data_IF_357997332064
#
_entry.id   IF_357997332064
#
_cell.length_a   1.000
_cell.length_b   1.000
_cell.length_c   1.000
_cell.angle_alpha   90.00
_cell.angle_beta   90.00
_cell.angle_gamma   90.00
#
_symmetry.space_group_name_H-M   'P 1'
#
loop_
_entity.id
_entity.type
_entity.pdbx_description
1 polymer ?
#
# COMPACT_ATOMS: atom_id res chain seq x y z
N UNK A 1 7.37 -16.51 -11.90
CA UNK A 1 8.73 -16.25 -11.82
C UNK A 1 8.98 -14.71 -13.04
N UNK A 2 7.87 -15.34 -14.26
CA UNK A 2 7.22 -14.20 -15.32
C UNK A 2 6.59 -13.00 -14.84
N UNK A 3 5.53 -13.18 -14.03
CA UNK A 3 4.81 -11.98 -13.78
C UNK A 3 5.90 -10.99 -12.96
N UNK A 4 6.78 -11.64 -11.81
CA UNK A 4 8.02 -10.49 -10.87
C UNK A 4 9.12 -9.86 -12.31
N UNK A 5 9.46 -10.85 -13.41
CA UNK A 5 10.27 -9.85 -14.19
C UNK A 5 9.60 -9.10 -15.18
N UNK A 6 8.45 -8.99 -15.16
CA UNK A 6 7.49 -7.80 -16.11
C UNK A 6 7.40 -7.11 -15.04
N UNK A 7 6.90 -6.97 -14.03
CA UNK A 7 7.15 -6.09 -12.43
C UNK A 7 8.56 -5.26 -12.41
N UNK A 8 9.68 -6.32 -12.25
CA UNK A 8 10.98 -5.78 -12.13
C UNK A 8 11.41 -4.76 -13.64
N UNK A 9 11.16 -5.47 -15.27
CA UNK A 9 11.27 -4.59 -16.22
C UNK A 9 10.32 -3.39 -16.09
N UNK A 10 9.47 -3.26 -15.86
CA UNK A 10 8.95 -2.44 -15.63
C UNK A 10 9.20 -0.57 -14.89
N UNK A 11 9.58 -1.39 -13.40
CA UNK A 11 9.78 -0.90 -12.50
C UNK A 11 12.11 0.12 -13.05
N UNK A 12 12.62 -0.76 -13.71
CA UNK A 12 13.62 -0.71 -14.73
C UNK A 12 13.57 0.35 -15.73
N UNK A 13 12.50 0.50 -16.13
CA UNK A 13 12.17 1.27 -17.60
C UNK A 13 11.99 2.84 -16.84
N UNK A 14 11.23 2.40 -15.65
CA UNK A 14 11.29 3.85 -15.24
C UNK A 14 12.32 4.68 -14.35
N UNK A 15 13.56 3.45 -13.85
CA UNK A 15 14.77 3.81 -13.44
C UNK A 15 15.67 4.65 -14.70
N UNK A 16 15.54 3.46 -16.08
CA UNK A 16 16.32 4.09 -16.94
C UNK A 16 16.01 5.72 -17.63
N UNK A 17 14.77 5.89 -17.34
CA UNK A 17 14.09 6.95 -17.97
C UNK A 17 14.47 7.97 -17.44
N UNK A 18 14.80 7.59 -15.97
CA UNK A 18 15.60 8.90 -14.97
C UNK A 18 16.42 9.09 -15.64
N UNK A 19 17.71 8.02 -15.52
CA UNK A 19 18.87 8.17 -15.73
C UNK A 19 19.37 8.85 -17.25
N UNK A 20 18.22 8.65 -18.45
CA UNK A 20 18.39 9.08 -19.93
C UNK A 20 18.07 10.79 -19.78
N UNK A 21 17.69 11.36 -18.33
CA UNK A 21 16.51 12.25 -18.47
C UNK A 21 15.43 12.40 -19.35
N UNK A 22 15.00 11.24 -20.03
CA UNK A 22 13.59 11.37 -20.07
C UNK A 22 12.32 11.75 -19.46
N UNK A 23 12.57 11.34 -18.28
CA UNK A 23 11.33 11.70 -16.97
C UNK A 23 12.48 12.20 -15.84
N UNK A 24 12.32 12.82 -15.24
CA UNK A 24 12.50 13.48 -14.05
C UNK A 24 11.53 12.91 -12.77
N UNK A 25 12.63 12.79 -11.77
CA UNK A 25 12.08 12.24 -10.47
C UNK A 25 10.57 13.05 -9.84
N UNK A 26 10.26 14.16 -10.20
CA UNK A 26 9.58 15.51 -10.01
C UNK A 26 8.51 14.74 -10.50
N UNK A 27 8.59 14.25 -12.01
CA UNK A 27 7.01 13.78 -12.90
C UNK A 27 6.52 12.44 -12.18
N UNK A 28 7.10 11.63 -11.35
CA UNK A 28 6.50 11.07 -10.57
C UNK A 28 5.46 11.74 -9.93
N UNK A 29 5.06 12.83 -9.58
CA UNK A 29 4.07 13.33 -8.64
C UNK A 29 2.64 13.07 -9.84
N UNK A 30 2.90 13.91 -11.15
CA UNK A 30 1.96 13.75 -12.37
C UNK A 30 1.69 12.03 -12.42
N UNK A 31 2.64 11.05 -12.42
CA UNK A 31 2.19 9.94 -12.55
C UNK A 31 1.12 9.57 -11.60
N UNK A 32 2.06 9.47 -10.53
CA UNK A 32 1.25 9.27 -9.27
C UNK A 32 -0.82 10.03 -9.15
N UNK A 33 -0.39 11.32 -9.53
CA UNK A 33 -2.42 11.92 -9.65
C UNK A 33 -2.71 11.72 -11.03
N UNK A 34 -2.62 10.99 -11.70
CA UNK A 34 -3.22 9.76 -13.17
C UNK A 34 -3.35 8.46 -12.37
N UNK A 35 -2.57 7.88 -11.74
CA UNK A 35 -2.90 6.84 -11.02
C UNK A 35 -4.38 7.34 -10.10
N UNK A 36 -3.88 7.93 -8.99
CA UNK A 36 -4.82 7.63 -7.91
C UNK A 36 -5.91 8.65 -8.43
N UNK A 37 -6.12 9.60 -9.34
CA UNK A 37 -7.15 9.67 -9.56
C UNK A 37 -8.20 9.77 -11.00
N UNK A 38 -7.94 8.87 -11.92
CA UNK A 38 -8.33 8.52 -13.08
C UNK A 38 -8.02 6.69 -13.07
N UNK A 39 -6.62 6.01 -13.47
CA UNK A 39 -6.55 4.88 -13.47
C UNK A 39 -6.96 3.62 -12.17
N UNK A 40 -6.72 4.03 -10.90
CA UNK A 40 -6.88 3.36 -9.79
C UNK A 40 -8.31 3.27 -9.63
N UNK A 41 -9.14 3.79 -9.38
CA UNK A 41 -10.40 4.31 -9.20
C UNK A 41 -11.06 3.11 -10.28
N UNK A 42 -10.97 3.38 -11.91
CA UNK A 42 -11.17 2.26 -12.46
C UNK A 42 -11.11 0.93 -12.41
N UNK A 43 -10.06 0.64 -11.54
CA UNK A 43 -9.40 -0.39 -11.70
C UNK A 43 -9.89 -1.10 -10.58
N UNK A 44 -10.29 -0.15 -9.32
CA UNK A 44 -10.98 -0.56 -8.12
C UNK A 44 -12.70 -1.15 -8.56
N UNK A 45 -13.16 -0.10 -9.13
CA UNK A 45 -14.44 0.17 -9.55
C UNK A 45 -15.58 -1.04 -10.15
N UNK A 46 -14.33 -1.34 -11.13
CA UNK A 46 -14.45 -2.62 -12.36
C UNK A 46 -14.32 -4.15 -11.91
N UNK A 47 -12.84 -3.97 -10.97
CA UNK A 47 -12.45 -5.68 -10.31
C UNK A 47 -13.73 -5.89 -9.19
N UNK A 48 -14.06 -4.97 -8.20
CA UNK A 48 -15.11 -5.03 -7.52
C UNK A 48 -16.47 -5.43 -8.17
N UNK A 49 -17.31 -5.35 -9.00
CA UNK A 49 -18.38 -4.67 -9.33
C UNK A 49 -18.10 -5.85 -10.67
N UNK A 50 -17.00 -6.91 -11.05
CA UNK A 50 -16.88 -8.05 -11.95
C UNK A 50 -17.09 -9.03 -10.85
N UNK A 51 -16.36 -9.14 -9.77
CA UNK A 51 -15.42 -10.34 -9.41
C UNK A 51 -16.25 -10.20 -7.73
N UNK A 52 -16.95 -9.48 -7.07
CA UNK A 52 -18.10 -9.25 -5.85
C UNK A 52 -19.34 -9.91 -5.55
N UNK A 53 -19.59 -10.95 -5.32
CA UNK A 53 -20.74 -10.83 -5.07
C UNK A 53 -21.71 -10.66 -3.73
N UNK A 54 -23.02 -10.27 -3.31
CA UNK A 54 -23.49 -9.59 -2.08
C UNK A 54 -23.08 -11.04 -1.16
N UNK A 55 -23.50 -12.04 -1.32
CA UNK A 55 -22.90 -12.97 -0.48
C UNK A 55 -21.29 -13.10 0.41
N UNK A 56 -20.36 -12.77 -0.65
CA UNK A 56 -18.88 -12.35 -0.42
C UNK A 56 -18.43 -11.58 0.59
N UNK A 57 -19.40 -10.13 0.62
CA UNK A 57 -19.33 -8.95 1.52
C UNK A 57 -18.43 -9.31 2.70
N UNK A 58 -19.26 -10.14 3.49
CA UNK A 58 -19.02 -10.51 5.09
C UNK A 58 -17.67 -11.10 5.01
N UNK A 59 -17.06 -12.04 4.35
CA UNK A 59 -15.78 -12.41 4.38
C UNK A 59 -15.01 -11.32 3.90
N UNK A 60 -14.75 -10.32 3.02
CA UNK A 60 -13.87 -9.39 2.47
C UNK A 60 -13.89 -8.38 3.67
N UNK A 61 -15.12 -7.88 4.41
CA UNK A 61 -14.75 -6.78 5.46
C UNK A 61 -13.93 -7.15 6.27
N UNK A 62 -13.10 -8.50 6.88
CA UNK A 62 -12.59 -8.98 7.85
C UNK A 62 -10.53 -8.49 7.42
N UNK A 63 -10.61 -8.65 5.76
CA UNK A 63 -9.61 -8.00 5.35
C UNK A 63 -9.04 -6.60 5.99
N UNK A 64 -9.92 -5.49 5.83
CA UNK A 64 -9.67 -4.38 6.14
C UNK A 64 -9.25 -4.09 7.30
N UNK A 65 -10.16 -4.72 7.93
CA UNK A 65 -9.81 -4.85 10.06
C UNK A 65 -8.70 -5.37 10.28
N UNK A 66 -8.12 -6.63 9.48
CA UNK A 66 -6.98 -7.21 9.82
C UNK A 66 -5.71 -6.41 9.69
N UNK A 67 -6.01 -6.07 8.00
CA UNK A 67 -4.74 -5.25 8.19
C UNK A 67 -4.62 -3.88 9.13
N UNK A 68 -5.54 -3.33 9.33
CA UNK A 68 -5.68 -2.18 9.93
C UNK A 68 -5.27 -2.97 11.37
N UNK A 69 -5.62 -3.73 11.83
CA UNK A 69 -5.10 -4.32 12.93
C UNK A 69 -3.18 -4.70 13.40
N UNK A 70 -3.24 -5.38 12.19
CA UNK A 70 -1.72 -5.51 11.98
C UNK A 70 -0.82 -4.70 11.56
N UNK A 71 -1.20 -3.83 10.91
CA UNK A 71 -0.64 -2.47 11.42
C UNK A 71 -0.35 -1.86 12.39
N UNK A 72 -1.37 -1.51 13.17
CA UNK A 72 -1.38 -0.87 14.15
C UNK A 72 -0.01 -1.60 15.49
N UNK A 73 -0.41 -2.99 15.58
CA UNK A 73 0.60 -3.57 16.05
C UNK A 73 2.19 -3.66 15.67
N UNK A 74 2.22 -3.72 14.39
CA UNK A 74 3.45 -3.42 13.84
C UNK A 74 4.21 -2.13 14.41
N UNK A 75 3.40 -0.80 14.21
CA UNK A 75 3.43 0.29 14.69
C UNK A 75 3.94 0.26 16.25
N UNK A 76 3.06 -0.34 16.66
CA UNK A 76 3.85 -0.50 18.29
C UNK A 76 5.17 -0.91 18.46
N UNK A 77 5.30 -2.43 17.77
CA UNK A 77 6.55 -2.78 17.52
C UNK A 77 7.67 -1.47 17.26
N UNK A 78 7.34 -1.24 16.50
CA UNK A 78 8.46 0.00 15.72
C UNK A 78 8.45 1.37 16.24
N UNK A 79 7.70 1.65 17.79
CA UNK A 79 7.58 2.14 18.95
C UNK A 79 8.37 1.95 19.64
N UNK A 80 8.21 0.29 20.21
CA UNK A 80 9.36 -0.39 21.17
C UNK A 80 10.54 -0.27 21.06
N UNK A 81 10.78 -0.50 19.47
CA UNK A 81 12.39 -0.71 18.88
C UNK A 81 13.14 0.65 18.86
N UNK A 82 12.56 1.99 18.62
CA UNK A 82 13.02 3.16 18.62
C UNK A 82 13.07 3.51 20.25
N UNK A 83 12.24 2.98 21.17
CA UNK A 83 12.77 3.52 22.52
C UNK A 83 14.13 2.16 22.90
N UNK A 84 14.17 1.47 22.80
CA UNK A 84 15.21 0.42 23.24
C UNK A 84 16.79 0.98 22.29
N UNK A 85 16.46 1.37 21.27
CA UNK A 85 17.36 1.87 20.59
C UNK A 85 18.06 3.60 21.37
N UNK A 86 16.91 4.15 21.75
CA UNK A 86 17.50 5.32 22.39
C UNK A 86 17.64 6.29 21.37
N UNK A 87 16.13 6.20 20.47
CA UNK A 87 16.24 7.07 19.10
C UNK A 87 15.71 8.47 20.05
N UNK A 88 16.20 9.82 18.83
CA UNK A 88 15.64 11.06 19.43
C UNK A 88 13.91 10.81 18.82
N UNK A 89 13.44 11.80 19.34
CA UNK A 89 11.54 11.48 19.14
C UNK A 89 11.28 11.48 17.92
N UNK A 90 12.06 12.22 16.89
CA UNK A 90 11.53 12.39 15.58
C UNK A 90 11.77 11.38 14.64
N UNK A 91 13.08 10.54 15.25
CA UNK A 91 13.38 9.21 14.15
C UNK A 91 12.64 8.30 14.92
N UNK A 92 12.33 8.07 16.19
CA UNK A 92 11.91 7.69 16.75
C UNK A 92 9.60 7.17 15.93
N UNK A 93 9.29 8.59 15.60
CA UNK A 93 8.16 8.79 15.07
C UNK A 93 8.16 8.43 13.52
N UNK A 94 9.51 8.58 12.71
CA UNK A 94 9.99 7.90 11.60
C UNK A 94 9.83 6.38 11.60
N UNK A 95 10.54 5.65 12.52
CA UNK A 95 10.71 4.15 12.61
C UNK A 95 9.34 3.84 12.54
N UNK A 96 8.41 4.18 13.75
CA UNK A 96 6.85 3.88 14.07
C UNK A 96 6.17 3.90 12.26
N UNK A 97 6.55 4.92 11.62
CA UNK A 97 5.76 4.93 10.23
C UNK A 97 5.95 3.95 9.20
N UNK A 98 7.50 3.31 9.60
CA UNK A 98 7.97 2.61 8.27
C UNK A 98 7.34 1.01 8.73
N UNK A 99 7.58 1.11 9.81
CA UNK A 99 7.40 -0.49 10.71
C UNK A 99 5.81 -0.91 10.44
N UNK A 100 5.11 0.32 10.54
CA UNK A 100 3.24 -0.10 10.75
C UNK A 100 3.17 0.57 8.99
N UNK A 101 3.15 1.04 8.67
CA UNK A 101 2.54 1.44 6.97
C UNK A 101 3.13 0.55 5.63
N UNK A 102 2.21 -0.35 5.50
CA UNK A 102 2.71 -0.93 4.06
C UNK A 102 2.14 -0.78 2.90
N UNK A 103 3.14 -0.94 1.71
CA UNK A 103 2.75 -0.15 0.09
C UNK A 103 1.58 -0.78 -0.64
N UNK A 104 0.73 -1.30 0.08
CA UNK A 104 -0.77 -2.26 -0.16
C UNK A 104 -0.94 -2.22 -1.76
N UNK A 105 -1.56 -0.70 -1.99
CA UNK A 105 -1.65 0.00 -3.08
C UNK A 105 -0.41 -0.02 -4.09
N UNK A 106 0.24 1.00 -4.11
CA UNK A 106 1.21 1.03 -5.24
C UNK A 106 2.41 -0.12 -5.73
N UNK A 107 2.59 -1.18 -4.70
CA UNK A 107 3.37 -2.30 -4.98
C UNK A 107 2.66 -3.73 -4.92
N UNK A 108 1.60 -3.59 -4.00
CA UNK A 108 0.22 -4.25 -3.73
C UNK A 108 -0.34 -5.19 -4.77
N UNK A 109 -1.30 -4.21 -5.44
CA UNK A 109 -1.88 -4.37 -6.37
C UNK A 109 -1.06 -5.11 -7.77
N UNK A 110 -0.25 -4.26 -8.44
CA UNK A 110 0.45 -5.10 -9.24
C UNK A 110 1.38 -6.47 -9.21
N UNK A 111 1.91 -6.34 -7.77
CA UNK A 111 1.89 -8.00 -7.05
C UNK A 111 1.35 -9.15 -7.11
N UNK A 112 0.12 -8.66 -6.11
CA UNK A 112 -1.20 -9.48 -6.14
C UNK A 112 -2.07 -9.85 -7.68
N UNK A 113 -2.16 -9.16 -8.23
CA UNK A 113 -2.83 -9.50 -9.95
C UNK A 113 -1.95 -10.40 -10.19
N UNK A 114 -1.01 -9.66 -10.44
CA UNK A 114 0.25 -10.69 -10.91
C UNK A 114 0.62 -12.04 -10.59
N UNK A 115 0.05 -12.16 -9.63
CA UNK A 115 0.12 -13.68 -8.79
C UNK A 115 -1.25 -14.52 -8.62
N UNK A 116 -2.40 -13.56 -8.63
CA UNK A 116 -3.18 -14.13 -8.63
C UNK A 116 -4.71 -14.02 -9.73
N UNK A 117 -4.34 -12.93 -10.60
CA UNK A 117 -5.04 -12.58 -11.15
C UNK A 117 -6.16 -11.27 -10.42
N UNK A 118 -7.39 -11.05 -10.97
CA UNK A 118 -8.59 -9.96 -11.07
C UNK A 118 -9.21 -10.92 -9.25
N UNK A 119 -9.01 -12.39 -9.07
CA UNK A 119 -9.64 -12.66 -7.81
C UNK A 119 -8.77 -12.32 -6.74
N UNK A 120 -7.20 -12.38 -6.81
CA UNK A 120 -6.42 -11.92 -5.73
C UNK A 120 -6.81 -10.66 -6.24
N UNK A 121 -6.66 -9.65 -6.71
CA UNK A 121 -6.65 -8.38 -6.61
C UNK A 121 -7.96 -7.41 -6.04
N UNK A 122 -9.09 -8.33 -6.18
CA UNK A 122 -10.20 -8.06 -5.37
C UNK A 122 -9.72 -7.79 -3.60
N UNK A 123 -9.22 -8.89 -3.39
CA UNK A 123 -8.87 -9.02 -2.21
C UNK A 123 -7.60 -8.41 -1.68
N UNK A 124 -6.85 -7.72 -2.61
CA UNK A 124 -5.71 -6.58 -2.54
C UNK A 124 -6.49 -5.20 -2.64
N UNK A 125 -7.52 -5.18 -3.29
CA UNK A 125 -8.19 -3.91 -2.79
C UNK A 125 -8.91 -3.70 -0.82
N UNK A 126 -9.71 -5.04 -0.64
CA UNK A 126 -9.96 -4.55 0.44
C UNK A 126 -9.04 -4.56 1.58
N UNK A 127 -8.03 -5.15 1.53
CA UNK A 127 -6.62 -4.80 2.22
C UNK A 127 -6.40 -4.01 2.50
N UNK A 128 -6.21 -2.94 1.15
CA UNK A 128 -5.77 -1.60 0.97
C UNK A 128 -6.38 -0.49 1.65
N UNK A 129 -7.80 -0.43 1.74
CA UNK A 129 -8.84 0.28 2.09
C UNK A 129 -8.50 0.23 4.06
N UNK A 130 -8.47 -1.04 4.28
CA UNK A 130 -7.83 -1.28 5.80
C UNK A 130 -6.88 0.08 6.31
N UNK A 131 -5.82 -0.22 5.24
CA UNK A 131 -3.97 0.24 5.23
C UNK A 131 -4.35 2.10 4.66
N UNK A 132 -5.33 2.42 3.91
CA UNK A 132 -5.61 4.16 3.81
C UNK A 132 -5.97 4.36 4.87
N UNK A 133 -7.27 3.54 5.76
CA UNK A 133 -7.49 3.96 7.05
C UNK A 133 -6.47 4.08 8.20
N UNK A 134 -6.00 3.03 8.41
CA UNK A 134 -4.21 2.91 9.09
C UNK A 134 -3.08 4.17 8.78
N UNK A 135 -3.14 4.27 7.65
CA UNK A 135 -2.04 5.26 7.07
C UNK A 135 -2.70 6.74 7.96
N UNK A 136 -4.13 7.23 7.60
CA UNK A 136 -4.42 8.42 8.37
C UNK A 136 -4.54 8.44 9.46
N UNK A 137 -4.88 7.20 10.17
CA UNK A 137 -5.08 7.56 11.44
C UNK A 137 -3.55 7.60 12.51
N UNK A 138 -2.67 6.54 12.08
CA UNK A 138 -1.66 6.20 12.86
C UNK A 138 -0.61 7.06 12.26
N UNK A 139 -0.65 7.64 10.29
CA UNK A 139 0.05 8.79 10.13
C UNK A 139 -0.12 10.32 10.96
N UNK A 140 -1.49 10.14 10.84
CA UNK A 140 -1.65 11.73 11.68
C UNK A 140 -1.33 11.88 13.53
N UNK A 141 -1.55 10.47 14.17
CA UNK A 141 -1.74 10.53 15.19
C UNK A 141 0.11 10.45 15.88
N UNK A 142 1.10 9.74 15.01
CA UNK A 142 2.92 9.89 14.85
C UNK A 142 2.94 11.34 14.54
N UNK A 143 2.61 11.88 13.66
CA UNK A 143 3.01 13.18 13.15
C UNK A 143 2.82 14.41 14.37
N UNK A 144 1.46 14.18 14.84
CA UNK A 144 1.03 15.37 15.60
C UNK A 144 1.92 14.74 16.80
N UNK A 145 2.21 13.65 17.51
CA UNK A 145 2.69 13.01 18.72
C UNK A 145 4.15 13.47 18.58
N UNK A 146 5.24 12.71 17.91
CA UNK A 146 6.81 12.68 17.82
C UNK A 146 7.23 14.08 16.76
N UNK A 147 6.39 14.74 15.46
CA UNK A 147 6.76 15.51 15.03
C UNK A 147 6.88 17.33 15.65
N UNK A 148 7.33 18.19 14.84
CA UNK A 148 7.32 19.50 15.09
C UNK A 148 6.22 20.49 14.40
N UNK A 149 5.52 19.33 13.30
CA UNK A 149 4.52 20.27 12.92
C UNK A 149 2.79 21.01 13.60
N UNK A 150 2.74 21.65 13.20
CA UNK A 150 1.78 22.37 13.50
C UNK A 150 0.17 21.13 13.57
N UNK A 151 -0.15 20.57 14.01
CA UNK A 151 -1.29 19.90 13.61
C UNK A 151 -2.90 20.04 13.94
N UNK A 152 -2.97 20.31 12.42
CA UNK A 152 -5.14 20.84 12.81
C UNK A 152 -5.55 20.00 13.98
N UNK A 153 -6.15 21.06 14.80
CA UNK A 153 -6.96 21.38 15.60
C UNK A 153 -7.88 20.10 15.86
N UNK A 154 -8.30 19.55 14.56
CA UNK A 154 -9.56 18.85 14.48
C UNK A 154 -8.80 17.15 13.33
N UNK A 155 -8.10 16.51 14.35
CA UNK A 155 -7.89 15.41 13.73
C UNK A 155 -8.84 14.80 13.01
N UNK A 156 -9.99 14.13 13.60
CA UNK A 156 -10.80 13.22 13.43
C UNK A 156 -11.32 13.77 12.12
N UNK A 157 -12.28 15.42 11.79
CA UNK A 157 -12.78 16.20 10.88
C UNK A 157 -11.97 16.09 9.29
N UNK A 158 -10.08 15.90 9.68
CA UNK A 158 -9.29 15.76 8.80
C UNK A 158 -8.89 14.84 7.93
N UNK A 159 -9.24 13.79 8.90
CA UNK A 159 -8.92 12.40 8.32
C UNK A 159 -10.11 11.66 7.35
N UNK A 160 -11.62 12.09 8.03
CA UNK A 160 -12.92 11.96 7.39
C UNK A 160 -12.80 12.47 5.95
N UNK A 161 -12.36 14.20 5.92
CA UNK A 161 -12.01 14.53 5.01
C UNK A 161 -10.85 14.41 3.46
N UNK A 162 -10.12 13.43 4.04
CA UNK A 162 -8.81 12.95 3.17
C UNK A 162 -9.53 11.58 2.71
N UNK A 163 -10.18 10.71 3.57
CA UNK A 163 -10.68 9.85 2.87
C UNK A 163 -11.59 9.93 1.95
N UNK A 164 -13.10 11.04 2.06
CA UNK A 164 -13.49 11.33 1.06
C UNK A 164 -13.18 11.67 0.08
N UNK A 165 -12.08 12.42 -0.15
CA UNK A 165 -11.22 12.96 -1.03
C UNK A 165 -10.25 11.69 -1.91
N UNK A 166 -10.13 10.89 -1.47
CA UNK A 166 -9.36 9.22 -2.18
C UNK A 166 -9.98 8.83 -2.83
N UNK A 167 -10.05 9.03 -4.46
CA UNK A 167 -10.98 8.44 -5.62
C UNK A 167 -10.65 6.99 -5.16
N UNK A 168 -9.95 6.21 -4.72
CA UNK A 168 -9.90 5.13 -4.97
C UNK A 168 -10.91 3.96 -3.74
N UNK A 169 -10.58 4.55 -2.85
CA UNK A 169 -11.97 4.63 -1.76
C UNK A 169 -12.99 4.85 -2.16
N UNK A 170 -13.68 6.29 -2.82
CA UNK A 170 -14.78 6.65 -2.68
C UNK A 170 -15.44 5.59 -4.06
N UNK A 171 -14.74 4.88 -5.35
CA UNK A 171 -14.73 4.07 -5.85
C UNK A 171 -15.27 2.47 -5.28
N UNK A 172 -14.01 2.33 -4.42
CA UNK A 172 -14.63 0.72 -3.32
C UNK A 172 -16.21 1.42 -2.93
N UNK A 173 -16.58 2.00 -2.25
CA UNK A 173 -18.02 2.55 -1.63
C UNK A 173 -19.10 2.66 -2.86
N UNK A 174 -18.75 3.23 -3.67
CA UNK A 174 -19.64 2.70 -4.74
C UNK A 174 -19.67 1.78 -5.95
N UNK A 175 -18.64 0.80 -5.62
CA UNK A 175 -18.68 -0.38 -6.33
C UNK A 175 -19.38 -1.33 -5.72
N UNK A 176 -19.41 -1.48 -3.77
CA UNK A 176 -20.12 -2.28 -2.91
C UNK A 176 -21.40 -1.50 -3.12
N UNK A 177 -21.70 -0.42 -3.32
CA UNK A 177 -23.21 0.12 -3.05
C UNK A 177 -23.86 -0.60 -4.28
N UNK A 178 -23.33 -0.34 -5.92
CA UNK A 178 -23.72 -1.31 -6.74
C UNK A 178 -24.02 -2.67 -6.45
N UNK A 179 -22.85 -3.16 -6.26
CA UNK A 179 -22.96 -5.06 -5.77
C UNK A 179 -24.06 -4.90 -4.70
N UNK A 180 -24.38 -4.42 -3.71
CA UNK A 180 -25.40 -4.55 -2.87
C UNK A 180 -26.87 -3.90 -3.27
N UNK A 181 -27.07 -3.09 -4.65
CA UNK A 181 -28.21 -2.86 -5.28
C UNK A 181 -28.39 -3.96 -6.28
N UNK A 182 -27.73 -5.25 -6.73
CA UNK A 182 -27.70 -5.85 -7.59
C UNK A 182 -27.67 -5.38 -8.84
N UNK A 183 -26.42 -4.34 -8.92
CA UNK A 183 -26.27 -3.85 -10.56
C UNK A 183 -25.52 -5.21 -10.92
N UNK A 184 -25.58 -4.89 -11.97
CA UNK A 184 -24.27 -6.35 -12.98
C UNK A 184 -23.45 -4.93 -14.12
N UNK A 185 -22.31 -5.61 -14.49
CA UNK A 185 -21.41 -4.95 -15.54
C UNK A 185 -22.14 -4.64 -16.40
N UNK A 186 -22.90 -5.89 -16.62
CA UNK A 186 -24.29 -5.52 -18.12
C UNK A 186 -24.98 -4.14 -17.85
N UNK A 187 -25.29 -4.09 -16.75
CA UNK A 187 -26.34 -3.18 -16.71
C UNK A 187 -25.77 -1.52 -17.28
N UNK A 188 -24.67 -1.52 -17.07
CA UNK A 188 -23.55 -0.68 -17.67
C UNK A 188 -23.31 -0.05 -19.09
N UNK A 189 -23.16 1.00 -19.45
CA UNK A 189 -23.12 1.11 -21.29
C UNK A 189 -21.94 0.99 -21.08
N UNK A 190 -21.94 -0.03 -22.28
CA UNK A 190 -20.69 -0.58 -22.89
C UNK A 190 -19.54 0.20 -22.99
N UNK A 191 -19.48 1.45 -24.09
CA UNK A 191 -18.58 2.48 -24.17
C UNK A 191 -17.58 2.75 -22.84
N UNK A 192 -18.67 3.22 -21.46
CA UNK A 192 -18.18 3.55 -19.96
C UNK A 192 -17.29 2.44 -19.61
N UNK A 193 -17.88 1.17 -19.88
CA UNK A 193 -16.96 -0.38 -19.46
C UNK A 193 -15.36 -0.21 -20.05
N UNK A 194 -15.71 -0.22 -21.25
CA UNK A 194 -14.65 -0.23 -22.16
C UNK A 194 -13.87 1.26 -21.89
N UNK A 195 -14.07 2.06 -21.86
CA UNK A 195 -13.29 3.14 -21.30
C UNK A 195 -12.91 3.07 -19.78
N UNK A 196 -13.48 2.83 -19.13
CA UNK A 196 -12.77 1.97 -17.73
C UNK A 196 -12.06 1.00 -17.57
N UNK A 197 -12.15 0.10 -18.95
CA UNK A 197 -11.46 -1.15 -18.86
C UNK A 197 -9.44 0.02 -19.53
N UNK A 198 -9.76 0.86 -20.23
CA UNK A 198 -8.66 1.07 -21.28
C UNK A 198 -7.69 1.88 -19.96
N UNK A 199 -8.21 2.51 -19.27
CA UNK A 199 -8.18 3.28 -17.85
C UNK A 199 -7.61 2.08 -16.83
N UNK A 200 -8.00 0.86 -16.18
CA UNK A 200 -7.63 0.18 -15.58
C UNK A 200 -6.12 -0.73 -16.30
N UNK A 201 -6.10 -0.69 -17.36
CA UNK A 201 -5.04 -1.35 -17.68
C UNK A 201 -3.81 -0.88 -17.47
N UNK A 202 -3.86 0.73 -17.55
CA UNK A 202 -2.64 1.81 -17.60
C UNK A 202 -2.32 1.79 -15.97
N UNK A 203 -3.37 1.05 -14.69
CA UNK A 203 -2.81 1.43 -13.85
C UNK A 203 -1.36 0.85 -13.02
N UNK A 204 -1.17 -0.66 -13.87
CA UNK A 204 0.06 -1.75 -13.16
C UNK A 204 1.14 -0.80 -13.59
N UNK A 205 1.32 -0.33 -14.98
CA UNK A 205 2.40 0.33 -16.02
C UNK A 205 2.88 1.55 -15.00
N UNK A 206 2.14 2.31 -15.10
CA UNK A 206 2.38 4.24 -14.29
C UNK A 206 2.79 3.79 -13.02
N UNK A 207 2.01 2.70 -12.55
CA UNK A 207 3.23 2.42 -10.83
C UNK A 207 4.21 1.95 -10.96
N UNK A 208 4.59 1.17 -11.68
CA UNK A 208 5.73 0.32 -11.39
C UNK A 208 6.80 1.56 -12.49
N UNK A 209 6.60 2.15 -13.42
CA UNK A 209 7.40 3.30 -13.80
C UNK A 209 7.19 4.60 -12.80
N UNK A 210 6.18 4.66 -12.35
CA UNK A 210 6.57 5.71 -11.28
C UNK A 210 7.18 5.71 -10.05
N UNK A 211 7.23 4.16 -9.70
CA UNK A 211 8.29 3.33 -8.31
C UNK A 211 10.08 3.35 -9.29
N UNK A 212 10.02 2.94 -10.36
CA UNK A 212 11.54 3.23 -11.06
C UNK A 212 11.76 4.16 -10.67
N UNK A 213 11.34 5.65 -10.82
CA UNK A 213 11.42 6.93 -10.87
C UNK A 213 11.62 7.12 -9.47
N UNK A 214 11.00 6.49 -8.29
CA UNK A 214 11.44 6.93 -6.79
C UNK A 214 12.83 5.91 -6.64
N UNK A 215 13.49 5.35 -7.43
CA UNK A 215 14.96 4.69 -6.75
C UNK A 215 15.82 5.49 -6.74
N UNK A 216 16.43 6.11 -5.65
CA UNK A 216 17.20 6.47 -5.64
C UNK A 216 18.58 6.29 -4.39
N UNK A 217 19.85 5.71 -4.59
CA UNK A 217 20.56 4.81 -4.10
C UNK A 217 21.23 6.26 -3.24
N UNK A 218 21.21 7.50 -3.12
CA UNK A 218 22.08 7.95 -2.66
C UNK A 218 21.90 8.52 -1.29
N UNK A 219 20.60 7.53 -0.61
CA UNK A 219 20.45 7.94 0.53
C UNK A 219 20.85 6.67 1.58
N UNK A 220 21.04 6.19 1.84
CA UNK A 220 21.07 4.70 1.90
C UNK A 220 22.29 4.65 3.08
N UNK A 221 23.38 5.23 3.33
CA UNK A 221 24.51 5.01 4.05
C UNK A 221 24.08 4.94 5.83
N UNK A 222 23.86 5.98 5.79
CA UNK A 222 23.77 6.34 7.25
C UNK A 222 22.07 5.96 8.07
N UNK A 223 21.58 5.29 7.33
CA UNK A 223 20.57 4.62 7.76
C UNK A 223 20.06 3.49 7.32
N UNK A 224 20.91 2.53 6.89
CA UNK A 224 20.66 1.14 6.44
C UNK A 224 20.23 0.25 7.76
N UNK A 225 21.07 0.58 9.08
CA UNK A 225 20.08 -0.37 10.34
C UNK A 225 18.37 0.29 10.44
N UNK A 226 18.33 1.25 10.24
CA UNK A 226 16.82 1.30 10.11
C UNK A 226 16.19 0.83 9.46
N UNK A 227 16.47 0.92 7.98
CA UNK A 227 15.82 -0.34 6.85
C UNK A 227 15.82 -1.28 7.10
N UNK A 228 16.39 -2.28 7.51
CA UNK A 228 16.79 -3.82 8.24
C UNK A 228 15.79 -4.02 9.40
N UNK A 229 15.46 -2.66 10.28
CA UNK A 229 14.30 -3.13 10.85
C UNK A 229 13.34 -3.23 11.00
N UNK A 230 13.13 -2.06 9.99
CA UNK A 230 11.53 -2.21 9.35
C UNK A 230 10.98 -3.52 8.68
N UNK A 231 12.62 -3.62 7.45
CA UNK A 231 12.11 -4.82 6.68
C UNK A 231 11.98 -6.60 7.84
N UNK A 232 12.42 -6.11 9.11
CA UNK A 232 12.38 -7.33 9.50
C UNK A 232 11.04 -7.25 10.04
N UNK A 233 10.32 -5.81 10.62
CA UNK A 233 9.24 -5.96 10.71
C UNK A 233 7.94 -6.27 9.84
N UNK A 234 8.16 -5.61 8.82
CA UNK A 234 7.23 -6.00 7.75
C UNK A 234 7.42 -6.98 6.88
N UNK A 235 8.80 -7.64 6.80
CA UNK A 235 8.29 -9.46 6.32
C UNK A 235 8.75 -10.34 7.03
N UNK A 236 8.62 -10.16 8.48
CA UNK A 236 8.77 -11.02 9.24
C UNK A 236 7.68 -10.86 10.28
N UNK A 237 7.52 -10.06 11.21
CA UNK A 237 6.26 -9.75 12.24
C UNK A 237 4.86 -9.57 11.17
N UNK A 238 4.32 -8.74 10.55
CA UNK A 238 3.30 -8.15 9.54
C UNK A 238 2.76 -9.81 9.29
N UNK A 239 3.59 -10.64 8.34
CA UNK A 239 3.41 -11.98 8.16
C UNK A 239 2.40 -13.00 9.15
N UNK A 240 3.98 -12.70 10.10
CA UNK A 240 2.74 -13.56 11.26
C UNK A 240 1.90 -13.22 11.86
N UNK A 241 1.18 -12.30 12.38
CA UNK A 241 0.55 -11.52 12.73
C UNK A 241 -0.66 -11.46 11.49
N UNK A 242 -0.44 -11.39 10.30
CA UNK A 242 -1.47 -12.51 9.25
C UNK A 242 -1.68 -13.77 9.41
N UNK A 243 -1.01 -14.36 9.64
CA UNK A 243 -1.33 -15.59 9.73
C UNK A 243 -1.90 -15.93 11.11
N UNK A 244 -1.81 -15.17 12.14
CA UNK A 244 -2.18 -15.51 13.46
C UNK A 244 -3.76 -14.66 13.30
N UNK A 245 -3.66 -13.83 12.36
CA UNK A 245 -5.11 -13.15 12.67
C UNK A 245 -6.29 -14.35 11.68
N UNK A 246 -5.83 -14.70 10.77
CA UNK A 246 -6.58 -14.91 9.92
C UNK A 246 -6.76 -16.53 10.56
N UNK A 247 -5.81 -17.03 11.57
CA UNK A 247 -6.53 -18.43 12.30
C UNK A 247 -7.77 -18.01 13.00
N UNK A 248 -7.41 -16.72 13.76
CA UNK A 248 -8.44 -16.19 14.57
C UNK A 248 -9.77 -15.46 14.25
N UNK A 249 -9.86 -15.27 12.99
CA UNK A 249 -10.87 -14.99 12.48
C UNK A 249 -11.71 -15.77 11.02
N UNK A 250 -10.98 -17.12 11.15
CA UNK A 250 -10.87 -18.43 10.55
C UNK A 250 -10.76 -17.62 8.60
N UNK A 251 -10.20 -17.25 8.47
CA UNK A 251 -10.13 -16.67 7.22
C UNK A 251 -9.22 -17.49 6.64
N UNK A 252 -9.40 -18.41 5.04
CA UNK A 252 -8.99 -19.11 4.47
C UNK A 252 -8.68 -19.48 3.02
N UNK A 253 -8.26 -20.16 2.59
CA UNK A 253 -8.05 -20.25 1.18
C UNK A 253 -7.22 -19.23 0.32
N UNK A 254 -7.89 -18.44 -0.58
CA UNK A 254 -6.77 -17.56 -1.26
C UNK A 254 -6.88 -15.78 -0.19
N UNK A 255 -7.60 -15.87 0.35
CA UNK A 255 -8.09 -14.49 1.12
C UNK A 255 -6.92 -14.49 2.00
N UNK A 256 -7.03 -15.68 2.86
CA UNK A 256 -5.41 -16.02 3.95
C UNK A 256 -4.20 -15.59 2.95
N UNK A 257 -3.93 -16.14 1.52
CA UNK A 257 -2.76 -15.99 0.96
C UNK A 257 -2.36 -14.81 0.69
N UNK A 258 -3.44 -13.66 0.32
CA UNK A 258 -3.57 -12.65 0.25
C UNK A 258 -3.42 -10.99 1.01
N UNK A 259 -3.99 -11.81 2.33
CA UNK A 259 -3.61 -10.79 3.61
C UNK A 259 -2.09 -11.06 3.97
N UNK A 260 -1.49 -12.44 4.00
CA UNK A 260 -0.29 -12.52 4.35
C UNK A 260 0.68 -11.33 3.36
N UNK A 261 0.29 -11.39 2.35
CA UNK A 261 1.55 -10.93 1.18
C UNK A 261 0.90 -9.70 1.20
N UNK A 262 -0.02 -8.84 1.64
CA UNK A 262 -0.45 -7.31 1.83
C UNK A 262 0.24 -6.90 2.40
N UNK A 263 0.02 -7.83 4.08
CA UNK A 263 0.70 -7.50 5.50
C UNK A 263 2.33 -7.20 5.24
N UNK A 264 3.20 -7.92 4.43
CA UNK A 264 4.11 -8.49 4.10
C UNK A 264 4.87 -7.39 2.98
N UNK A 265 4.04 -6.44 2.20
CA UNK A 265 4.34 -5.20 1.54
C UNK A 265 5.54 -3.99 2.25
N UNK A 266 6.18 -3.73 1.90
CA UNK A 266 7.14 -2.84 2.22
C UNK A 266 6.68 -1.59 2.73
N UNK A 267 7.82 -0.84 3.17
CA UNK A 267 6.70 0.48 3.77
C UNK A 267 6.43 1.28 2.73
N UNK A 268 5.54 1.89 2.89
CA UNK A 268 4.92 2.69 1.93
C UNK A 268 5.23 4.30 1.62
N UNK A 269 4.93 4.77 1.00
CA UNK A 269 5.60 5.93 0.44
C UNK A 269 4.58 7.60 0.99
N UNK A 270 3.55 6.86 1.65
CA UNK A 270 2.59 7.56 2.51
C UNK A 270 3.59 7.91 3.91
N UNK A 271 4.01 7.11 4.60
CA UNK A 271 5.46 7.09 5.15
C UNK A 271 5.97 8.63 5.11
N UNK A 272 6.76 9.18 4.13
CA UNK A 272 7.31 9.62 3.65
C UNK A 272 6.87 10.91 3.39
N UNK A 273 5.00 11.04 2.94
CA UNK A 273 4.73 12.45 2.93
C UNK A 273 4.14 12.52 4.50
N UNK A 274 3.99 11.73 5.52
CA UNK A 274 3.82 12.05 6.71
C UNK A 274 5.23 12.72 7.50
N UNK A 275 6.20 12.11 7.17
CA UNK A 275 7.31 12.35 7.50
C UNK A 275 8.22 14.03 7.24
N UNK A 276 7.65 14.56 5.86
CA UNK A 276 7.77 15.57 5.49
C UNK A 276 6.83 16.51 6.27
N UNK A 277 5.17 16.08 5.89
CA UNK A 277 4.16 16.93 6.69
C UNK A 277 4.42 17.41 8.28
N UNK A 278 4.73 16.38 9.15
CA UNK A 278 5.36 16.78 10.52
C UNK A 278 6.56 16.76 11.28
N UNK A 279 7.68 17.06 9.82
CA UNK A 279 9.12 16.95 10.20
C UNK A 279 9.28 16.32 11.13
N UNK A 280 9.58 14.79 10.50
CA UNK A 280 10.20 13.68 11.25
C UNK A 280 11.26 13.44 10.40
N UNK A 281 11.80 12.03 11.16
CA UNK A 281 13.11 11.57 10.26
C UNK A 281 12.93 11.48 8.62
N UNK A 282 13.44 12.30 7.45
CA UNK A 282 12.87 12.10 6.43
C UNK A 282 14.10 10.75 5.90
N UNK A 283 15.16 11.29 6.52
CA UNK A 283 16.34 10.61 5.95
C UNK A 283 16.06 8.73 6.39
N UNK A 284 15.55 8.78 7.63
CA UNK A 284 15.65 7.38 8.44
C UNK A 284 14.28 6.70 7.20
N UNK A 285 13.19 7.70 7.22
CA UNK A 285 12.08 6.92 6.39
C UNK A 285 12.44 6.85 4.80
N UNK A 286 13.03 7.87 3.96
CA UNK A 286 13.48 7.31 3.04
C UNK A 286 14.48 6.30 2.85
N UNK A 287 15.30 5.99 3.20
CA UNK A 287 15.94 5.00 3.39
C UNK A 287 15.40 3.96 3.76
N UNK A 288 14.78 3.94 4.69
CA UNK A 288 13.71 2.26 5.06
C UNK A 288 12.80 2.50 4.34
N UNK A 289 12.07 2.85 3.25
CA UNK A 289 11.48 2.92 2.16
C UNK A 289 12.01 1.89 1.00
N UNK A 290 13.28 3.05 0.58
CA UNK A 290 13.97 2.07 -0.50
C UNK A 290 14.48 1.10 0.04
N UNK A 291 15.02 0.78 1.07
CA UNK A 291 15.52 -1.02 1.30
C UNK A 291 14.67 -1.39 1.50
N UNK A 292 13.34 -1.51 2.09
CA UNK A 292 12.27 -2.67 1.92
C UNK A 292 11.57 -2.84 0.84
N UNK A 293 11.34 -1.92 -0.01
CA UNK A 293 10.96 -1.73 -1.22
C UNK A 293 11.94 -2.99 -2.18
N UNK A 294 13.25 -2.45 -2.26
CA UNK A 294 14.07 -3.56 -3.05
C UNK A 294 14.65 -4.88 -2.71
N UNK A 295 14.50 -5.03 -1.18
CA UNK A 295 13.82 -6.27 -0.74
C UNK A 295 12.80 -6.84 -0.81
N UNK A 296 11.62 -6.47 -1.10
CA UNK A 296 10.35 -7.02 -1.68
C UNK A 296 9.90 -8.03 -2.77
N UNK A 297 10.97 -7.19 -3.52
CA UNK A 297 11.35 -7.71 -5.07
C UNK A 297 11.81 -8.88 -4.91
N UNK A 298 12.80 -9.52 -4.19
CA UNK A 298 13.41 -10.77 -3.66
C UNK A 298 12.37 -12.06 -2.83
N UNK A 299 11.94 -11.13 -1.79
CA UNK A 299 11.12 -11.56 -0.54
C UNK A 299 9.48 -12.12 -0.79
N UNK A 300 9.16 -11.04 -2.00
CA UNK A 300 7.61 -11.58 -2.12
C UNK A 300 7.72 -12.86 -3.11
N UNK A 301 8.61 -12.80 -3.76
CA UNK A 301 8.63 -14.30 -5.03
C UNK A 301 8.36 -15.62 -3.91
N UNK A 302 8.95 -15.45 -3.23
CA UNK A 302 9.42 -16.67 -1.96
C UNK A 302 8.87 -16.57 -1.18
N UNK A 303 8.27 -15.88 -0.36
CA UNK A 303 7.09 -15.93 0.36
C UNK A 303 5.70 -16.35 -0.22
N UNK A 304 5.54 -15.39 -1.98
CA UNK A 304 4.11 -16.57 -2.51
C UNK A 304 4.56 -17.63 -2.68
N UNK A 305 5.64 -18.58 -2.98
CA UNK A 305 6.17 -20.07 -3.33
C UNK A 305 5.84 -20.71 -1.92
N UNK A 306 6.21 -20.22 -1.05
CA UNK A 306 5.74 -20.83 0.73
C UNK A 306 4.29 -20.96 0.75
N UNK A 307 3.54 -20.14 0.03
CA UNK A 307 1.87 -20.06 0.91
C UNK A 307 1.59 -21.13 -0.71
N UNK A 308 2.19 -21.24 -1.59
CA UNK A 308 1.46 -22.24 -2.39
C UNK A 308 0.52 -21.53 -3.58
#
# INVERSE_FOLDING_TARGET
MEVMSVIVSLIFIGYISKYLGILREEDRSVLNKVVVYISMPSTVFLTILKNVSPKELPLFIKLPISIFLIFSICGVVGYILGRYLKLERRSIGGLILVCALGNTGFLGYPVIYGFYGDPGLVRAIFCDMGSVIASLLIGTFVGVTFGEGKGERNTSLYILKELLKFPPFLACILSILCVILGMEIEDIPTFLVDTLNYLSKATVPLIMISLGLSLSPSSTRFAIKYGILALLVRTGVAPLLALLLSLLLSIEGLERKVLILQSSMPSAMMSLVFSLLYRLDVKLVASACFITTISSLIILPILKKILG
#
